data_IF_084700972480
#
_entry.id   IF_084700972480
#
_cell.length_a   1.000
_cell.length_b   1.000
_cell.length_c   1.000
_cell.angle_alpha   90.00
_cell.angle_beta   90.00
_cell.angle_gamma   90.00
#
_symmetry.space_group_name_H-M   'P 1'
#
loop_
_entity.id
_entity.type
_entity.pdbx_description
1 polymer ?
#
# COMPACT_ATOMS: atom_id res chain seq x y z
N UNK A 1 14.13 35.46 11.89
CA UNK A 1 15.53 34.60 11.64
C UNK A 1 16.18 35.14 12.67
N UNK A 2 16.60 34.87 13.72
CA UNK A 2 17.58 34.83 14.27
C UNK A 2 18.64 34.30 13.90
N UNK A 3 19.99 35.18 13.23
CA UNK A 3 20.89 35.05 12.90
C UNK A 3 21.87 34.02 14.11
N UNK A 4 22.53 32.98 13.76
CA UNK A 4 23.08 32.60 14.94
C UNK A 4 24.55 32.41 14.59
N UNK A 5 24.75 33.72 15.36
CA UNK A 5 26.33 34.27 14.78
C UNK A 5 27.44 33.27 15.75
N UNK A 6 28.02 32.22 14.96
CA UNK A 6 28.73 31.55 15.53
C UNK A 6 30.15 32.59 16.00
N UNK A 7 30.29 32.30 17.30
CA UNK A 7 31.93 33.32 17.12
C UNK A 7 33.15 32.61 16.89
N UNK A 8 33.96 33.22 16.14
CA UNK A 8 35.64 32.70 14.95
C UNK A 8 35.79 31.91 16.61
N UNK A 9 36.20 30.53 16.84
CA UNK A 9 36.48 29.58 17.63
C UNK A 9 37.93 29.69 17.64
N UNK A 10 38.69 29.62 18.71
CA UNK A 10 40.01 29.42 18.55
C UNK A 10 40.83 28.10 17.60
N UNK A 11 41.50 28.66 17.46
CA UNK A 11 42.00 27.68 16.14
C UNK A 11 41.87 25.92 16.10
N UNK A 12 41.47 25.54 15.31
CA UNK A 12 40.50 24.24 15.66
C UNK A 12 41.73 22.79 15.43
N UNK A 13 41.99 23.01 17.17
CA UNK A 13 42.46 21.34 17.54
C UNK A 13 41.67 20.44 17.68
N UNK A 14 40.69 20.10 16.83
CA UNK A 14 39.91 19.10 16.35
C UNK A 14 40.28 18.25 17.54
N UNK A 15 39.32 17.70 18.89
CA UNK A 15 39.91 16.90 19.52
C UNK A 15 39.34 15.26 18.77
N UNK A 16 40.09 14.74 18.41
CA UNK A 16 39.63 13.54 17.67
C UNK A 16 39.00 12.37 17.95
N UNK A 17 39.20 12.47 19.44
CA UNK A 17 38.09 11.35 20.31
C UNK A 17 36.94 11.77 21.02
N UNK A 18 36.32 13.56 20.69
CA UNK A 18 35.33 13.50 20.79
C UNK A 18 33.96 13.31 19.48
N UNK A 19 33.07 12.81 20.16
CA UNK A 19 31.94 12.38 18.57
C UNK A 19 31.01 13.75 19.53
N UNK A 20 30.51 14.25 18.51
CA UNK A 20 29.29 15.21 18.40
C UNK A 20 27.77 14.56 18.07
N UNK A 21 27.98 13.37 18.42
CA UNK A 21 26.56 12.96 17.78
C UNK A 21 26.21 11.87 19.35
N UNK A 22 27.31 12.09 20.26
CA UNK A 22 27.08 11.45 21.68
C UNK A 22 26.92 12.39 22.68
N UNK A 23 26.79 13.74 22.52
CA UNK A 23 26.74 15.13 23.39
C UNK A 23 25.24 14.94 24.04
N UNK A 24 24.92 15.57 25.32
CA UNK A 24 23.99 15.38 25.56
C UNK A 24 23.24 17.02 25.52
N UNK A 25 22.47 16.95 24.90
CA UNK A 25 21.33 18.20 24.61
C UNK A 25 20.23 18.16 26.08
N UNK A 26 19.72 19.20 27.02
CA UNK A 26 19.17 19.28 27.67
C UNK A 26 17.84 20.10 27.71
N UNK A 27 16.78 19.47 27.29
CA UNK A 27 15.61 20.82 27.10
C UNK A 27 14.73 20.94 28.85
N UNK A 28 14.22 21.74 28.55
CA UNK A 28 13.37 21.40 29.64
C UNK A 28 11.87 21.73 29.90
N UNK A 29 11.12 20.98 30.49
CA UNK A 29 9.55 20.91 30.17
C UNK A 29 8.78 21.85 30.25
N UNK A 30 7.65 22.22 30.51
CA UNK A 30 6.43 22.79 29.86
C UNK A 30 6.65 23.89 31.57
N UNK A 31 7.22 23.13 32.68
CA UNK A 31 7.47 23.88 33.64
C UNK A 31 8.40 24.75 33.82
N UNK A 32 9.05 24.61 32.92
CA UNK A 32 10.85 25.18 32.92
C UNK A 32 11.54 24.93 33.89
N UNK A 33 11.69 23.91 34.32
CA UNK A 33 12.12 23.28 35.64
C UNK A 33 12.89 22.28 35.41
N UNK A 34 12.03 20.86 34.93
CA UNK A 34 12.20 19.56 34.82
C UNK A 34 13.07 19.70 33.49
N UNK A 35 14.10 19.05 33.97
CA UNK A 35 15.32 18.93 32.45
C UNK A 35 15.28 17.53 31.82
N UNK A 36 14.90 17.32 30.58
CA UNK A 36 14.94 16.18 29.78
C UNK A 36 16.44 16.46 29.00
N UNK A 37 17.03 15.29 29.60
CA UNK A 37 18.54 15.04 28.87
C UNK A 37 18.39 14.13 28.10
N UNK A 38 19.05 14.26 26.73
CA UNK A 38 19.11 13.23 25.63
C UNK A 38 19.78 13.71 24.94
N UNK A 39 20.74 12.03 23.91
CA UNK A 39 21.66 12.22 23.12
C UNK A 39 21.24 12.81 22.07
N UNK A 40 22.26 13.77 21.36
CA UNK A 40 22.53 14.45 20.16
C UNK A 40 21.68 13.38 18.52
N UNK A 41 22.66 11.93 18.81
CA UNK A 41 21.46 10.95 18.04
C UNK A 41 20.54 10.51 17.92
N UNK A 42 20.04 10.43 19.33
CA UNK A 42 18.49 10.29 19.09
C UNK A 42 17.53 11.18 18.28
N UNK A 43 18.27 12.65 17.92
CA UNK A 43 17.46 13.52 17.72
C UNK A 43 17.79 13.19 15.83
N UNK A 44 18.86 12.76 15.61
CA UNK A 44 18.96 12.36 14.31
C UNK A 44 18.36 11.95 13.70
N UNK A 45 18.55 10.17 14.63
CA UNK A 45 17.54 9.00 14.47
C UNK A 45 16.20 8.93 13.80
N UNK A 46 15.27 10.03 14.54
CA UNK A 46 13.90 10.36 14.66
C UNK A 46 13.38 11.37 13.60
N UNK A 47 14.50 12.13 13.56
CA UNK A 47 13.98 12.85 12.00
C UNK A 47 14.37 11.92 11.04
N UNK A 48 15.30 11.60 10.49
CA UNK A 48 15.60 10.38 9.87
C UNK A 48 14.83 9.19 9.27
N UNK A 49 14.16 8.84 10.52
CA UNK A 49 12.49 7.91 10.20
C UNK A 49 11.87 8.70 9.70
N UNK A 50 11.36 10.03 10.28
CA UNK A 50 9.99 10.81 9.92
C UNK A 50 10.90 11.20 8.45
N UNK A 51 11.65 11.38 8.01
CA UNK A 51 12.02 11.97 6.53
C UNK A 51 11.75 10.68 5.92
N UNK A 52 12.76 9.27 5.81
CA UNK A 52 12.09 8.08 5.32
C UNK A 52 10.39 7.51 5.24
N UNK A 53 9.92 8.11 6.07
CA UNK A 53 8.33 7.83 6.27
C UNK A 53 7.63 9.11 4.92
N UNK A 54 8.38 10.06 5.28
CA UNK A 54 8.07 11.17 4.69
C UNK A 54 8.02 10.90 2.93
N UNK A 55 9.32 10.54 2.56
CA UNK A 55 9.40 10.04 0.79
C UNK A 55 8.58 8.95 1.04
N UNK A 56 8.27 7.83 1.99
CA UNK A 56 7.53 6.44 1.45
C UNK A 56 6.37 7.23 1.14
N UNK A 57 5.62 8.19 1.90
CA UNK A 57 4.14 8.48 1.97
C UNK A 57 3.88 8.60 0.29
N UNK A 58 4.97 10.25 0.17
CA UNK A 58 5.15 10.93 -1.35
C UNK A 58 5.03 9.69 -2.16
N UNK A 59 5.86 9.11 -2.51
CA UNK A 59 5.69 7.47 -3.35
C UNK A 59 4.92 7.33 -3.80
N UNK A 60 4.12 6.76 -2.15
CA UNK A 60 2.92 6.13 -2.40
C UNK A 60 1.55 6.76 -3.25
N UNK A 61 1.52 8.15 -2.77
CA UNK A 61 0.63 9.12 -3.08
C UNK A 61 0.86 9.23 -4.71
N UNK A 62 2.29 9.16 -5.57
CA UNK A 62 2.29 9.38 -6.68
C UNK A 62 1.98 8.42 -7.31
N UNK A 63 2.55 7.52 -6.85
CA UNK A 63 1.66 5.73 -7.79
C UNK A 63 0.47 5.58 -7.62
N UNK A 64 -0.03 5.90 -6.05
CA UNK A 64 -1.88 5.69 -6.75
C UNK A 64 -2.67 6.62 -7.64
N UNK A 65 -1.95 7.73 -7.71
CA UNK A 65 -2.41 9.06 -8.80
C UNK A 65 -1.90 8.71 -10.10
N UNK A 66 -0.78 8.00 -10.55
CA UNK A 66 -0.48 7.26 -11.71
C UNK A 66 -1.22 6.62 -12.31
N UNK A 67 -1.61 5.05 -11.36
CA UNK A 67 -2.35 4.11 -11.58
C UNK A 67 -3.82 4.27 -11.72
N UNK A 68 -4.44 5.83 -10.90
CA UNK A 68 -5.78 6.49 -11.18
C UNK A 68 -5.94 7.12 -12.87
N UNK A 69 -4.62 7.67 -13.27
CA UNK A 69 -4.80 8.00 -14.39
C UNK A 69 -4.91 7.24 -15.75
N UNK A 70 -4.22 5.89 -15.36
CA UNK A 70 -3.91 4.59 -16.20
C UNK A 70 -5.36 4.12 -16.06
N UNK A 71 -6.21 4.25 -15.51
CA UNK A 71 -7.42 3.38 -15.26
C UNK A 71 -8.49 4.36 -15.81
N UNK A 72 -7.99 5.67 -15.41
CA UNK A 72 -9.11 6.50 -15.75
C UNK A 72 -8.91 6.30 -17.34
N UNK A 73 -7.95 6.64 -18.13
CA UNK A 73 -7.68 6.24 -19.41
C UNK A 73 -7.63 5.31 -20.54
N UNK A 74 -7.28 4.12 -19.92
CA UNK A 74 -7.30 2.80 -20.31
C UNK A 74 -8.67 2.20 -20.16
N UNK A 75 -9.67 2.41 -19.20
CA UNK A 75 -10.97 1.60 -19.24
C UNK A 75 -11.59 2.44 -19.77
N UNK A 76 -12.49 1.53 -20.60
CA UNK A 76 -14.01 1.81 -21.97
C UNK A 76 -14.55 2.12 -20.99
N UNK A 77 -15.62 3.43 -21.51
CA UNK A 77 -17.18 3.71 -20.86
C UNK A 77 -17.79 3.10 -20.30
N UNK A 78 -17.98 2.01 -21.13
CA UNK A 78 -19.03 0.64 -21.01
C UNK A 78 -18.31 -0.50 -20.15
N UNK A 79 -17.36 -0.37 -19.38
CA UNK A 79 -16.88 -1.10 -18.45
C UNK A 79 -16.57 0.02 -17.17
N UNK A 80 -16.49 0.84 -17.03
CA UNK A 80 -16.54 2.06 -16.31
C UNK A 80 -17.32 1.77 -14.60
N UNK A 81 -18.59 1.07 -15.74
CA UNK A 81 -19.63 1.15 -14.36
C UNK A 81 -19.78 -0.12 -13.62
N UNK A 82 -18.72 -0.96 -13.99
CA UNK A 82 -18.67 -2.64 -13.52
C UNK A 82 -17.98 -2.03 -12.13
N UNK A 83 -18.70 -2.87 -10.96
CA UNK A 83 -18.65 -2.71 -9.34
C UNK A 83 -17.31 -2.69 -9.22
N UNK A 84 -16.72 -3.87 -9.46
CA UNK A 84 -14.85 -3.90 -9.49
C UNK A 84 -14.20 -3.14 -9.33
N UNK A 85 -14.26 -2.53 -11.14
CA UNK A 85 -13.86 -1.24 -11.32
C UNK A 85 -13.71 0.26 -10.39
N UNK A 86 -15.17 0.42 -10.36
CA UNK A 86 -15.56 1.51 -9.63
C UNK A 86 -15.06 1.03 -7.86
N UNK A 87 -14.82 -0.13 -6.91
CA UNK A 87 -14.33 -0.46 -5.71
C UNK A 87 -12.57 -0.03 -6.10
N UNK A 88 -12.24 -0.32 -7.30
CA UNK A 88 -10.74 0.16 -7.22
C UNK A 88 -10.69 1.15 -7.35
N UNK A 89 -11.20 2.10 -7.93
CA UNK A 89 -11.15 3.73 -8.32
C UNK A 89 -11.34 4.24 -6.68
N UNK A 90 -12.19 3.81 -6.08
CA UNK A 90 -12.49 4.45 -4.68
C UNK A 90 -11.38 3.72 -3.91
N UNK A 91 -10.90 2.49 -4.07
CA UNK A 91 -9.68 2.52 -3.49
C UNK A 91 -8.42 3.07 -3.58
N UNK A 92 -8.27 3.74 -4.66
CA UNK A 92 -6.85 4.14 -5.01
C UNK A 92 -7.04 5.54 -4.16
N UNK A 93 -8.43 6.11 -4.71
CA UNK A 93 -8.53 7.80 -4.18
C UNK A 93 -8.33 7.75 -2.70
N UNK A 94 -9.41 6.95 -2.04
CA UNK A 94 -9.24 6.62 -0.60
C UNK A 94 -7.63 6.74 -0.13
N UNK A 95 -7.02 5.34 -0.59
CA UNK A 95 -5.73 5.49 0.26
C UNK A 95 -4.88 6.09 -0.56
N UNK A 96 -4.64 7.19 -1.75
CA UNK A 96 -4.19 8.50 -1.73
C UNK A 96 -4.39 9.43 -0.49
N UNK A 97 -5.76 9.85 -0.38
CA UNK A 97 -6.23 10.87 0.87
C UNK A 97 -5.51 10.26 1.88
N UNK A 98 -6.16 8.95 2.05
CA UNK A 98 -4.95 8.61 3.49
C UNK A 98 -3.56 8.58 3.34
N UNK A 99 -3.13 8.79 2.48
CA UNK A 99 -1.08 9.01 2.44
C UNK A 99 -1.28 10.39 2.37
N UNK A 100 -1.91 11.02 1.84
CA UNK A 100 -1.67 12.74 2.03
C UNK A 100 -2.15 13.28 3.46
N UNK A 101 -3.07 12.89 3.94
CA UNK A 101 -3.26 12.96 5.37
C UNK A 101 -2.05 12.72 6.62
N UNK A 102 -1.61 11.53 6.19
CA UNK A 102 -0.67 10.82 7.10
C UNK A 102 1.01 11.77 6.51
N UNK A 103 1.33 12.32 5.31
CA UNK A 103 2.26 13.26 4.63
C UNK A 103 1.98 14.25 5.42
N UNK A 104 1.10 14.87 5.48
CA UNK A 104 0.56 16.43 6.38
C UNK A 104 1.06 16.52 7.50
N UNK A 105 0.55 15.11 8.76
CA UNK A 105 1.21 14.78 9.33
C UNK A 105 2.85 15.23 10.06
N UNK A 106 2.91 15.08 9.18
CA UNK A 106 4.99 15.47 9.74
C UNK A 106 5.26 17.29 9.18
N UNK A 107 4.26 18.02 8.71
CA UNK A 107 3.94 19.56 8.95
C UNK A 107 3.44 19.78 10.09
N UNK A 108 2.92 19.51 10.79
CA UNK A 108 1.96 19.82 12.30
C UNK A 108 3.04 19.69 13.61
N UNK A 109 2.43 20.09 13.99
CA UNK A 109 3.18 20.41 15.98
C UNK A 109 3.23 19.56 15.97
N UNK A 110 2.63 18.16 16.13
CA UNK A 110 3.24 17.18 16.08
C UNK A 110 4.49 16.69 16.14
N UNK A 111 5.61 17.28 14.95
CA UNK A 111 6.79 16.63 14.54
C UNK A 111 7.88 18.17 15.12
N UNK A 112 7.18 18.53 15.88
CA UNK A 112 8.06 19.63 16.80
C UNK A 112 9.22 19.53 17.21
N UNK A 113 10.02 19.63 17.63
CA UNK A 113 11.57 18.99 18.22
C UNK A 113 11.08 19.51 19.87
N UNK A 114 10.35 20.08 20.36
CA UNK A 114 10.04 19.80 21.53
C UNK A 114 9.05 18.41 22.14
N UNK A 115 7.70 19.27 20.91
CA UNK A 115 6.81 18.06 21.44
C UNK A 115 7.22 16.46 21.20
N UNK A 116 8.23 16.23 20.32
CA UNK A 116 8.45 14.77 20.08
C UNK A 116 10.34 14.39 21.79
N UNK A 117 10.61 15.18 21.63
CA UNK A 117 11.66 15.34 22.61
C UNK A 117 10.53 15.09 24.60
N UNK A 118 9.83 16.36 24.61
CA UNK A 118 9.08 16.52 25.98
C UNK A 118 7.98 15.67 26.14
N UNK A 119 7.79 14.69 25.06
CA UNK A 119 6.23 14.14 25.05
C UNK A 119 5.15 14.65 25.32
N UNK A 120 5.26 16.35 25.50
CA UNK A 120 4.41 17.30 26.21
C UNK A 120 3.55 17.35 24.79
N UNK A 121 2.30 17.10 25.28
CA UNK A 121 1.11 17.43 23.45
C UNK A 121 0.13 18.64 24.40
N UNK A 122 0.41 19.16 25.31
CA UNK A 122 0.00 20.34 25.80
C UNK A 122 0.16 21.43 25.00
N UNK A 123 0.99 21.73 23.89
CA UNK A 123 1.43 22.72 23.01
C UNK A 123 0.94 22.57 21.71
N UNK A 124 0.11 21.64 21.92
CA UNK A 124 -0.25 21.14 20.30
C UNK A 124 -1.64 21.88 19.89
N UNK A 125 -2.21 22.50 19.10
CA UNK A 125 -3.33 22.90 18.64
C UNK A 125 -4.39 21.80 18.34
N UNK A 126 -5.45 22.14 18.46
CA UNK A 126 -6.61 21.58 18.66
C UNK A 126 -6.91 21.07 16.72
N UNK A 127 -6.43 21.77 16.15
CA UNK A 127 -6.33 21.27 14.50
C UNK A 127 -5.74 20.09 14.16
N UNK A 128 -4.61 20.13 14.59
CA UNK A 128 -3.59 19.36 14.48
C UNK A 128 -4.05 17.72 14.81
N UNK A 129 -4.59 17.81 16.73
CA UNK A 129 -5.44 16.50 17.24
C UNK A 129 -6.41 15.85 16.10
N UNK A 130 -7.11 17.00 15.14
CA UNK A 130 -8.50 16.76 14.06
C UNK A 130 -8.00 16.21 12.88
N UNK A 131 -6.81 16.56 12.67
CA UNK A 131 -6.24 16.06 11.31
C UNK A 131 -5.34 14.92 11.80
N UNK A 132 -4.62 14.22 12.74
CA UNK A 132 -4.63 12.90 13.06
C UNK A 132 -5.34 12.14 13.31
N UNK A 133 -6.76 12.75 14.07
CA UNK A 133 -7.87 11.67 13.96
C UNK A 133 -8.37 11.52 12.91
N UNK A 134 -8.30 12.51 12.13
CA UNK A 134 -8.78 12.17 10.77
C UNK A 134 -8.25 10.89 10.07
N UNK A 135 -6.94 11.65 9.66
CA UNK A 135 -5.95 10.52 9.30
C UNK A 135 -5.64 8.80 9.59
N UNK A 136 -6.29 8.60 11.21
CA UNK A 136 -6.90 7.79 11.88
C UNK A 136 -7.88 6.80 11.02
N UNK A 137 -9.13 7.95 11.47
CA UNK A 137 -10.48 7.26 10.99
C UNK A 137 -10.34 6.72 9.51
N UNK A 138 -9.56 7.74 8.68
CA UNK A 138 -9.89 6.93 7.27
C UNK A 138 -9.36 5.68 6.94
N UNK A 139 -8.42 4.98 7.94
CA UNK A 139 -8.05 3.39 8.02
C UNK A 139 -9.44 2.68 7.52
N UNK A 140 -10.38 2.68 8.15
CA UNK A 140 -11.69 1.93 8.40
C UNK A 140 -12.16 2.10 6.83
N UNK A 141 -12.32 3.01 6.22
CA UNK A 141 -13.00 3.19 5.11
C UNK A 141 -11.94 2.60 3.90
N UNK A 142 -10.71 2.68 3.81
CA UNK A 142 -9.56 2.53 3.33
C UNK A 142 -9.86 0.97 3.33
N UNK A 143 -9.77 0.15 4.22
CA UNK A 143 -9.43 -1.44 4.24
C UNK A 143 -10.82 -2.01 3.37
N UNK A 144 -11.65 -1.48 4.06
CA UNK A 144 -13.37 -1.96 3.95
C UNK A 144 -13.22 -2.08 2.47
N UNK A 145 -13.24 -0.93 1.74
CA UNK A 145 -13.09 -1.07 0.39
C UNK A 145 -12.11 -1.41 -0.34
N UNK A 146 -10.31 -2.08 0.44
CA UNK A 146 -9.56 -2.85 -0.38
C UNK A 146 -10.38 -4.14 -0.03
N UNK A 147 -10.40 -4.75 1.11
CA UNK A 147 -11.32 -5.84 1.43
C UNK A 147 -12.74 -6.30 0.45
N UNK A 148 -13.54 -5.05 0.17
CA UNK A 148 -14.98 -5.72 -0.59
C UNK A 148 -14.35 -5.77 -2.03
N UNK A 149 -13.24 -4.81 -2.60
CA UNK A 149 -12.75 -4.88 -3.74
C UNK A 149 -12.33 -6.41 -4.14
N UNK A 150 -11.30 -6.94 -3.35
CA UNK A 150 -11.11 -8.14 -3.01
C UNK A 150 -12.13 -9.56 -3.55
N UNK A 151 -12.94 -9.07 -2.69
CA UNK A 151 -13.70 -10.00 -2.41
C UNK A 151 -14.96 -9.62 -3.39
N UNK A 152 -15.10 -8.91 -4.18
CA UNK A 152 -15.83 -8.86 -5.66
C UNK A 152 -14.60 -9.25 -6.74
N UNK A 153 -13.68 -9.54 -6.65
CA UNK A 153 -12.94 -10.19 -7.61
C UNK A 153 -12.62 -11.42 -7.37
N UNK A 154 -12.89 -11.87 -6.03
CA UNK A 154 -12.38 -13.54 -6.17
C UNK A 154 -14.01 -13.84 -6.20
N UNK A 155 -14.91 -13.29 -5.95
CA UNK A 155 -17.06 -14.02 -6.22
C UNK A 155 -16.87 -14.12 -7.70
N UNK A 156 -16.16 -13.19 -8.24
CA UNK A 156 -16.45 -13.30 -10.19
C UNK A 156 -15.60 -14.69 -10.27
N UNK A 157 -14.10 -15.25 -9.69
CA UNK A 157 -13.68 -16.19 -10.12
C UNK A 157 -14.09 -17.33 -9.25
N UNK A 158 -14.46 -17.66 -8.00
CA UNK A 158 -15.41 -18.77 -7.65
C UNK A 158 -16.37 -19.21 -8.25
N UNK A 159 -17.38 -18.36 -8.89
CA UNK A 159 -18.98 -18.85 -9.61
C UNK A 159 -18.58 -19.48 -9.93
N UNK A 160 -17.33 -19.84 -10.75
CA UNK A 160 -16.91 -21.17 -11.54
C UNK A 160 -16.38 -22.26 -11.04
N UNK A 161 -16.40 -22.20 -9.69
CA UNK A 161 -16.11 -23.78 -9.36
C UNK A 161 -17.47 -24.43 -8.83
N UNK A 162 -16.73 -25.77 -8.80
CA UNK A 162 -17.69 -26.82 -8.53
C UNK A 162 -18.15 -25.90 -6.45
N UNK A 163 -19.17 -26.57 -6.58
CA UNK A 163 -19.94 -26.16 -5.07
C UNK A 163 -19.32 -26.15 -3.67
N UNK A 164 -18.81 -28.15 -3.70
CA UNK A 164 -17.62 -28.44 -2.70
C UNK A 164 -16.54 -27.68 -2.06
N UNK A 165 -15.85 -26.91 -3.50
CA UNK A 165 -14.32 -26.24 -3.07
C UNK A 165 -15.41 -24.61 -3.12
N UNK A 166 -16.36 -24.33 -3.55
CA UNK A 166 -16.58 -22.90 -3.24
C UNK A 166 -17.73 -22.06 -1.84
N UNK A 167 -17.83 -23.39 -1.13
CA UNK A 167 -18.59 -23.34 0.18
C UNK A 167 -17.13 -22.74 1.60
N UNK A 168 -16.42 -23.68 1.81
CA UNK A 168 -14.90 -23.21 2.58
C UNK A 168 -14.29 -22.10 1.79
N UNK A 169 -13.66 -22.02 0.40
CA UNK A 169 -13.36 -20.69 0.11
C UNK A 169 -13.65 -19.57 0.21
N UNK A 170 -15.51 -19.34 0.15
CA UNK A 170 -16.71 -18.05 0.28
C UNK A 170 -16.34 -18.01 1.79
N UNK A 171 -16.55 -19.11 3.51
CA UNK A 171 -16.52 -19.10 4.36
C UNK A 171 -15.23 -18.51 4.77
N UNK A 172 -14.37 -19.22 3.99
CA UNK A 172 -12.76 -18.81 4.83
C UNK A 172 -12.60 -17.47 4.26
N UNK A 173 -12.75 -17.03 3.29
CA UNK A 173 -12.48 -15.40 2.88
C UNK A 173 -13.67 -14.29 3.52
N UNK A 174 -14.74 -14.64 3.77
CA UNK A 174 -15.75 -13.81 4.61
C UNK A 174 -15.50 -13.60 6.07
N UNK A 175 -14.62 -15.43 6.59
CA UNK A 175 -14.38 -15.27 7.87
C UNK A 175 -13.22 -14.21 8.29
N UNK A 176 -12.10 -14.29 7.09
CA UNK A 176 -11.15 -13.51 7.37
C UNK A 176 -10.75 -12.27 7.32
N UNK A 177 -11.77 -11.91 5.82
CA UNK A 177 -12.29 -10.24 5.51
C UNK A 177 -13.02 -9.38 7.02
N UNK A 178 -14.39 -10.26 7.70
CA UNK A 178 -14.96 -9.89 8.90
C UNK A 178 -13.88 -9.61 9.89
N UNK A 179 -13.18 -10.70 10.01
CA UNK A 179 -11.79 -10.54 11.39
C UNK A 179 -11.15 -9.37 11.14
N UNK A 180 -10.44 -8.84 9.99
CA UNK A 180 -9.61 -8.10 9.14
C UNK A 180 -10.10 -6.66 9.89
N UNK A 181 -11.45 -6.64 9.17
CA UNK A 181 -12.27 -5.21 9.92
C UNK A 181 -12.40 -5.16 10.64
N UNK A 182 -12.87 -6.29 11.93
CA UNK A 182 -12.80 -6.06 13.33
C UNK A 182 -11.67 -5.64 13.84
N UNK A 183 -10.55 -6.26 13.60
CA UNK A 183 -9.53 -6.05 14.44
C UNK A 183 -9.14 -4.58 13.53
N UNK A 184 -9.14 -4.03 12.74
CA UNK A 184 -8.71 -2.78 11.77
C UNK A 184 -9.75 -1.74 12.66
N UNK A 185 -11.31 -1.50 13.13
CA UNK A 185 -11.74 -1.00 14.00
C UNK A 185 -11.39 -0.55 15.25
N UNK A 186 -11.10 -2.01 15.66
CA UNK A 186 -10.63 -2.20 17.28
C UNK A 186 -9.51 -1.11 17.67
N UNK A 187 -8.35 -1.38 16.57
CA UNK A 187 -7.02 -0.63 16.39
C UNK A 187 -6.96 0.94 16.17
N UNK A 188 -8.25 1.66 15.64
CA UNK A 188 -8.63 2.45 14.96
C UNK A 188 -8.67 3.64 16.23
N UNK A 189 -9.87 2.44 16.69
CA UNK A 189 -10.60 3.09 18.47
C UNK A 189 -9.73 3.38 19.08
N UNK A 190 -8.44 2.31 19.45
CA UNK A 190 -7.41 2.16 20.33
C UNK A 190 -6.88 3.36 20.24
N UNK A 191 -6.01 3.71 18.78
CA UNK A 191 -5.18 4.58 18.19
C UNK A 191 -6.45 6.35 18.47
N UNK A 192 -7.46 6.61 17.84
CA UNK A 192 -7.65 8.05 18.86
C UNK A 192 -8.34 8.18 19.86
N UNK A 193 -8.37 7.02 20.81
CA UNK A 193 -8.11 7.10 22.35
C UNK A 193 -7.17 7.59 22.98
N UNK A 194 -6.14 6.85 22.28
CA UNK A 194 -4.49 7.49 22.68
C UNK A 194 -4.43 8.72 21.95
N UNK A 195 -4.79 9.04 20.90
CA UNK A 195 -4.11 10.37 20.88
C UNK A 195 -5.13 11.47 21.25
N UNK A 196 -6.30 11.21 21.85
CA UNK A 196 -7.07 12.35 22.55
C UNK A 196 -6.31 12.04 23.89
N UNK A 197 -5.68 11.07 24.75
CA UNK A 197 -5.16 11.31 26.17
C UNK A 197 -3.73 11.90 26.06
N UNK A 198 -3.25 11.98 24.61
CA UNK A 198 -1.50 11.98 24.53
C UNK A 198 -1.01 10.97 25.24
N UNK A 199 -1.26 9.82 25.17
CA UNK A 199 -1.02 8.95 26.28
C UNK A 199 -0.15 7.59 24.92
N UNK A 200 0.90 7.89 25.24
CA UNK A 200 1.44 6.63 23.96
C UNK A 200 1.31 5.15 24.88
N UNK A 201 1.09 5.23 26.19
CA UNK A 201 1.28 3.86 26.75
C UNK A 201 0.14 3.24 26.44
N UNK A 202 -1.23 3.58 25.96
CA UNK A 202 -2.57 3.14 25.95
C UNK A 202 -2.51 2.43 24.22
N UNK A 203 -1.97 2.91 23.64
CA UNK A 203 -1.11 1.98 21.89
C UNK A 203 -1.28 0.54 22.39
N UNK A 204 -1.83 -0.07 22.44
CA UNK A 204 -2.29 -1.71 22.24
C UNK A 204 -0.82 -2.16 20.82
N UNK A 205 0.21 -2.11 21.57
CA UNK A 205 1.04 -2.61 20.30
C UNK A 205 0.62 -4.11 19.91
N UNK A 206 0.30 -4.68 20.21
CA UNK A 206 -0.41 -5.94 20.01
C UNK A 206 -1.37 -5.98 19.38
N UNK A 207 -2.27 -5.49 19.12
CA UNK A 207 -3.62 -5.49 18.25
C UNK A 207 -3.12 -4.88 17.26
N UNK A 208 -2.08 -4.03 16.81
CA UNK A 208 -1.94 -3.15 15.65
C UNK A 208 -1.35 -4.24 14.83
N UNK A 209 -0.39 -4.99 15.51
CA UNK A 209 0.49 -6.39 14.92
C UNK A 209 -0.32 -7.21 14.27
N UNK A 210 -1.63 -7.27 15.42
CA UNK A 210 -2.07 -8.51 14.72
C UNK A 210 -3.03 -8.24 13.79
N UNK A 211 -3.96 -7.05 13.29
CA UNK A 211 -4.29 -6.40 12.04
C UNK A 211 -3.21 -6.49 11.11
N UNK A 212 -2.06 -5.91 11.45
CA UNK A 212 -1.48 -5.79 10.28
C UNK A 212 -1.24 -7.74 9.95
N UNK A 213 -0.78 -8.13 10.65
CA UNK A 213 -0.66 -9.69 10.02
C UNK A 213 -2.46 -10.31 9.35
N UNK A 214 -3.09 -10.11 9.54
CA UNK A 214 -4.02 -10.70 9.27
C UNK A 214 -4.68 -10.05 8.65
N UNK A 215 -4.18 -8.70 8.01
CA UNK A 215 -4.41 -7.67 6.82
C UNK A 215 -3.71 -8.00 5.71
N UNK A 216 -2.79 -8.82 5.64
CA UNK A 216 -1.43 -9.68 4.99
C UNK A 216 -1.90 -10.36 4.74
N UNK A 217 -2.47 -11.54 5.69
CA UNK A 217 -2.74 -12.95 5.79
C UNK A 217 -4.15 -12.58 4.62
N UNK A 218 -4.99 -12.12 4.73
CA UNK A 218 -5.98 -11.39 3.92
C UNK A 218 -5.77 -11.58 2.20
N UNK A 219 -4.76 -10.77 1.88
CA UNK A 219 -4.08 -10.38 1.33
C UNK A 219 -3.71 -11.63 0.21
N UNK A 220 -3.16 -12.44 0.79
CA UNK A 220 -2.05 -13.64 1.05
C UNK A 220 -3.41 -14.41 0.71
N UNK A 221 -4.31 -14.75 1.10
CA UNK A 221 -5.42 -15.72 0.96
C UNK A 221 -6.61 -15.53 -0.17
N UNK A 222 -6.09 -14.25 -0.79
CA UNK A 222 -7.23 -13.74 -1.84
C UNK A 222 -6.48 -14.07 -3.18
N UNK A 223 -4.78 -13.85 -3.36
CA UNK A 223 -3.87 -14.09 -4.07
C UNK A 223 -4.00 -15.60 -4.63
N UNK A 224 -3.95 -16.14 -3.42
CA UNK A 224 -3.68 -17.81 -3.06
C UNK A 224 -5.02 -18.80 -3.84
N UNK A 225 -6.48 -17.82 -3.79
CA UNK A 225 -7.38 -18.34 -4.33
C UNK A 225 -7.45 -17.92 -5.74
N UNK A 226 -7.00 -16.45 -6.63
CA UNK A 226 -6.65 -16.21 -7.62
C UNK A 226 -5.74 -17.32 -8.63
N UNK A 227 -4.85 -17.72 -8.10
CA UNK A 227 -3.83 -18.43 -8.59
C UNK A 227 -3.79 -20.20 -8.83
N UNK A 228 -4.72 -20.50 -7.68
CA UNK A 228 -5.65 -21.57 -8.02
C UNK A 228 -6.43 -22.07 -8.75
N UNK A 229 -7.04 -20.69 -8.98
CA UNK A 229 -8.06 -20.49 -10.73
C UNK A 229 -7.35 -20.52 -11.69
N UNK A 230 -5.90 -19.12 -11.73
CA UNK A 230 -5.37 -19.65 -13.12
C UNK A 230 -4.96 -20.78 -13.11
N UNK A 231 -4.36 -21.76 -12.00
CA UNK A 231 -3.88 -22.99 -12.71
C UNK A 231 -4.94 -23.77 -12.79
N UNK A 232 -5.83 -24.38 -12.33
CA UNK A 232 -6.81 -24.78 -13.01
C UNK A 232 -7.68 -24.45 -14.02
N UNK A 233 -8.03 -23.40 -14.53
CA UNK A 233 -8.13 -23.01 -15.69
C UNK A 233 -7.06 -23.36 -16.89
N UNK A 234 -6.04 -23.41 -16.38
CA UNK A 234 -4.76 -23.75 -16.97
C UNK A 234 -4.84 -24.88 -17.61
N UNK A 235 -5.05 -25.69 -16.91
CA UNK A 235 -4.73 -27.24 -17.00
C UNK A 235 -6.27 -27.82 -17.42
N UNK A 236 -7.56 -27.38 -16.95
CA UNK A 236 -8.63 -27.88 -17.90
C UNK A 236 -8.34 -27.57 -19.38
N UNK A 237 -8.08 -26.72 -19.42
CA UNK A 237 -8.28 -26.10 -21.09
C UNK A 237 -6.81 -26.92 -21.68
N UNK A 238 -6.03 -27.86 -20.89
CA UNK A 238 -5.25 -28.49 -21.55
C UNK A 238 -4.26 -28.37 -22.18
N UNK A 239 -3.99 -26.99 -23.02
CA UNK A 239 -3.52 -27.01 -24.15
C UNK A 239 -3.17 -25.07 -24.37
N UNK A 240 -1.76 -25.16 -23.57
CA UNK A 240 -0.58 -23.95 -24.09
C UNK A 240 0.76 -25.21 -24.32
N UNK A 241 0.47 -25.82 -25.73
CA UNK A 241 1.34 -25.96 -26.22
C UNK A 241 2.00 -24.51 -26.99
N UNK A 242 3.50 -24.36 -26.67
CA UNK A 242 3.86 -23.23 -26.47
C UNK A 242 3.77 -23.06 -28.32
N UNK A 243 2.75 -22.01 -28.22
CA UNK A 243 2.40 -21.28 -29.57
C UNK A 243 3.61 -20.62 -29.84
N UNK A 244 4.54 -20.27 -30.86
CA UNK A 244 5.34 -19.62 -30.81
C UNK A 244 5.19 -17.63 -31.29
N UNK A 245 3.65 -17.63 -30.42
CA UNK A 245 3.32 -16.40 -31.09
C UNK A 245 2.40 -15.53 -30.11
N UNK A 246 3.85 -15.57 -29.34
CA UNK A 246 3.61 -14.17 -27.90
C UNK A 246 2.87 -14.54 -26.97
N UNK A 247 3.38 -13.92 -25.65
CA UNK A 247 2.88 -13.83 -24.28
C UNK A 247 1.81 -14.03 -23.93
N UNK A 248 0.30 -15.03 -23.43
CA UNK A 248 -0.99 -15.05 -23.66
C UNK A 248 -1.25 -13.90 -22.64
N UNK A 249 -2.54 -13.24 -22.51
CA UNK A 249 -3.01 -12.24 -21.65
C UNK A 249 -3.26 -13.31 -20.08
N UNK A 250 -3.09 -14.21 -20.23
CA UNK A 250 -3.12 -15.25 -18.83
C UNK A 250 -1.94 -15.34 -17.93
N UNK A 251 -1.12 -15.53 -19.13
CA UNK A 251 0.71 -15.92 -18.61
C UNK A 251 1.07 -14.54 -17.67
N UNK A 252 0.45 -13.02 -18.17
CA UNK A 252 0.80 -11.86 -17.71
C UNK A 252 0.05 -11.96 -16.46
N UNK A 253 -1.31 -12.70 -16.65
CA UNK A 253 -1.61 -12.17 -15.38
C UNK A 253 -1.45 -13.22 -14.26
N UNK A 254 -1.03 -14.57 -14.17
CA UNK A 254 -0.14 -15.42 -13.51
C UNK A 254 1.29 -14.71 -13.10
N UNK A 255 1.86 -14.21 -13.72
CA UNK A 255 3.38 -13.28 -13.60
C UNK A 255 2.41 -11.87 -12.53
N UNK A 256 1.49 -11.25 -13.12
CA UNK A 256 1.95 -10.44 -11.96
C UNK A 256 0.84 -10.29 -10.75
N UNK A 257 0.16 -11.56 -10.57
CA UNK A 257 -0.32 -12.36 -9.58
C UNK A 257 0.50 -12.83 -8.82
N UNK A 258 1.32 -13.97 -9.66
CA UNK A 258 2.63 -14.45 -8.59
C UNK A 258 3.65 -13.59 -8.21
N UNK A 259 3.84 -12.66 -8.38
CA UNK A 259 4.75 -11.28 -8.34
C UNK A 259 4.00 -10.88 -7.23
N UNK A 260 3.00 -10.50 -7.29
CA UNK A 260 1.71 -10.42 -5.75
C UNK A 260 1.66 -11.21 -4.51
N UNK A 261 2.02 -12.25 -4.86
CA UNK A 261 2.87 -13.87 -4.01
C UNK A 261 4.22 -13.61 -3.77
N UNK A 262 5.05 -13.34 -4.28
CA UNK A 262 6.27 -12.97 -3.79
C UNK A 262 6.87 -12.36 -3.21
N UNK A 263 6.50 -10.45 -3.55
CA UNK A 263 6.74 -9.58 -3.46
C UNK A 263 6.08 -8.89 -2.06
N UNK A 264 4.83 -9.25 -1.40
CA UNK A 264 4.05 -8.95 -0.28
C UNK A 264 4.19 -9.83 0.36
N UNK A 265 3.73 -11.22 0.41
CA UNK A 265 2.79 -12.41 2.06
C UNK A 265 3.49 -12.52 2.57
N UNK A 266 4.68 -13.64 2.74
CA UNK A 266 4.59 -14.08 4.34
C UNK A 266 6.32 -14.90 4.87
N UNK A 267 7.24 -14.43 3.74
CA UNK A 267 8.76 -14.57 3.93
C UNK A 267 9.24 -13.53 4.35
N UNK A 268 8.97 -12.25 4.15
CA UNK A 268 9.75 -11.32 4.12
C UNK A 268 9.15 -10.40 5.75
N UNK A 269 7.61 -10.29 6.16
CA UNK A 269 6.67 -9.88 6.92
C UNK A 269 7.29 -10.57 8.54
N UNK A 270 6.87 -11.75 8.13
CA UNK A 270 7.30 -12.75 10.11
C UNK A 270 8.91 -12.94 9.86
N UNK A 271 9.42 -12.65 9.29
CA UNK A 271 10.97 -12.49 9.06
C UNK A 271 11.82 -11.21 9.71
N UNK A 272 11.00 -10.04 9.13
CA UNK A 272 11.20 -8.39 9.22
C UNK A 272 10.54 -7.92 11.04
N UNK A 273 9.69 -8.09 11.07
CA UNK A 273 9.39 -7.76 12.07
C UNK A 273 10.37 -8.51 13.30
N UNK A 274 10.69 -9.57 13.31
CA UNK A 274 11.48 -9.98 14.25
C UNK A 274 12.89 -9.42 14.15
N UNK A 275 13.51 -8.48 13.48
CA UNK A 275 14.48 -8.15 13.42
C UNK A 275 14.53 -6.07 13.50
N UNK A 276 13.73 -5.72 14.09
CA UNK A 276 13.45 -4.46 15.11
C UNK A 276 13.67 -3.32 13.78
N UNK A 277 13.51 -3.56 12.67
CA UNK A 277 13.72 -2.08 11.85
C UNK A 277 12.34 -1.40 11.74
N UNK A 278 12.07 -0.93 13.08
CA UNK A 278 11.32 0.14 13.63
C UNK A 278 11.01 1.60 11.96
N UNK A 279 11.69 1.33 11.29
CA UNK A 279 11.67 2.87 10.20
C UNK A 279 11.29 2.52 9.27
N UNK A 280 10.48 1.28 9.22
CA UNK A 280 9.87 1.33 7.74
C UNK A 280 8.69 0.66 7.90
N UNK A 281 6.70 1.70 7.35
CA UNK A 281 5.40 1.19 7.79
C UNK A 281 5.38 0.23 6.88
N UNK A 282 5.92 -0.75 6.60
CA UNK A 282 6.20 -1.74 5.55
C UNK A 282 4.39 -2.26 5.24
N UNK A 283 3.38 -2.19 6.47
CA UNK A 283 2.00 -2.40 5.61
C UNK A 283 1.65 -1.42 4.78
N UNK A 284 1.90 -0.49 5.32
CA UNK A 284 0.90 0.73 4.03
C UNK A 284 1.59 0.34 2.59
N UNK A 285 3.41 -0.06 2.16
CA UNK A 285 3.64 -0.01 1.12
C UNK A 285 2.87 -1.50 0.57
N UNK A 286 2.87 -2.53 1.16
CA UNK A 286 2.03 -4.30 1.08
C UNK A 286 0.53 -3.50 0.86
N UNK A 287 -0.07 -2.95 1.38
CA UNK A 287 -1.46 -2.18 0.65
C UNK A 287 -1.67 -1.45 -0.76
N UNK A 288 -0.69 -0.44 -0.43
CA UNK A 288 -0.94 0.12 -1.66
C UNK A 288 -0.14 0.18 -2.61
N UNK A 289 1.06 -1.39 -2.65
CA UNK A 289 1.15 -2.67 -4.16
C UNK A 289 0.00 -2.96 -4.39
N UNK A 290 -0.59 -3.92 -3.47
CA UNK A 290 -1.58 -4.50 -3.96
C UNK A 290 -2.83 -3.78 -4.78
N UNK A 291 -2.78 -2.42 -4.07
CA UNK A 291 -4.06 -1.53 -4.80
C UNK A 291 -3.82 -1.32 -6.32
N UNK A 292 -2.45 -0.99 -6.34
CA UNK A 292 -1.82 -0.68 -7.45
C UNK A 292 -1.72 -2.38 -8.57
N UNK A 293 -1.26 -3.14 -8.48
CA UNK A 293 -0.89 -3.74 -9.19
C UNK A 293 -2.16 -5.19 -9.44
N UNK A 294 -3.48 -5.32 -8.63
CA UNK A 294 -4.80 -5.35 -9.18
C UNK A 294 -5.50 -5.24 -10.69
N UNK A 295 -5.51 -3.39 -10.45
CA UNK A 295 -6.27 -2.86 -11.80
C UNK A 295 -4.88 -2.88 -12.72
N UNK A 296 -3.56 -3.00 -12.40
CA UNK A 296 -2.51 -3.18 -13.53
C UNK A 296 -2.38 -4.13 -14.37
N UNK A 297 -2.86 -5.66 -13.68
CA UNK A 297 -2.74 -7.16 -13.98
C UNK A 297 -4.19 -7.27 -14.98
N UNK A 298 -5.18 -6.49 -14.63
CA UNK A 298 -6.52 -6.50 -14.87
C UNK A 298 -6.67 -6.16 -16.66
N UNK A 299 -6.03 -4.78 -16.81
CA UNK A 299 -5.60 -3.99 -17.71
C UNK A 299 -4.76 -4.55 -19.12
N UNK A 300 -3.28 -5.11 -17.99
CA UNK A 300 -2.70 -5.87 -19.15
C UNK A 300 -3.34 -7.16 -19.70
N UNK A 301 -4.02 -7.69 -18.84
CA UNK A 301 -4.57 -8.67 -19.57
C UNK A 301 -5.86 -8.67 -20.88
N UNK A 302 -6.71 -7.45 -20.77
CA UNK A 302 -7.71 -6.87 -21.29
C UNK A 302 -6.90 -6.36 -22.67
N UNK A 303 -5.95 -6.00 -22.10
CA UNK A 303 -4.76 -5.36 -23.78
C UNK A 303 -4.58 -6.82 -24.64
N UNK A 304 -4.56 -7.33 -23.82
CA UNK A 304 -3.30 -9.07 -24.45
C UNK A 304 -4.95 -9.51 -25.14
N UNK A 305 -5.85 -9.47 -24.71
CA UNK A 305 -6.99 -10.10 -25.19
C UNK A 305 -7.54 -9.91 -26.32
N UNK A 306 -7.48 -8.27 -26.61
CA UNK A 306 -7.89 -7.58 -28.03
C UNK A 306 -6.61 -6.48 -28.74
N UNK A 307 -5.86 -7.31 -29.02
CA UNK A 307 -5.18 -6.98 -29.34
C UNK A 307 -4.80 -5.75 -31.13
N UNK A 308 -6.53 -5.81 -31.58
CA UNK A 308 -7.08 -4.80 -32.52
C UNK A 308 -6.64 -3.37 -32.21
N UNK A 309 -6.63 -3.12 -30.93
CA UNK A 309 -5.99 -1.84 -30.25
C UNK A 309 -4.84 -1.23 -30.53
N UNK A 310 -3.54 -2.16 -30.90
CA UNK A 310 -1.98 -1.55 -31.25
C UNK A 310 -1.71 -1.73 -33.17
N UNK A 311 -2.90 -1.17 -33.53
CA UNK A 311 -2.87 -1.05 -35.32
C UNK A 311 -2.12 -2.22 -35.71
N UNK A 312 -2.51 -2.97 -35.78
CA UNK A 312 -1.96 -4.63 -36.58
C UNK A 312 -2.90 -4.61 -37.84
N UNK A 313 -3.54 -3.08 -38.07
CA UNK A 313 -4.54 -3.40 -39.21
C UNK A 313 -3.54 -3.68 -40.33
N UNK A 314 -2.32 -2.98 -40.33
CA UNK A 314 -1.35 -2.57 -41.81
C UNK A 314 -0.44 -3.48 -42.47
N UNK A 315 -0.79 -5.16 -41.97
CA UNK A 315 -0.28 -6.04 -42.86
C UNK A 315 -1.66 -6.69 -43.31
N UNK A 316 -2.45 -7.00 -43.49
CA UNK A 316 -4.32 -7.14 -44.09
C UNK A 316 -4.26 -6.61 -45.01
N UNK A 317 -3.52 -4.95 -45.18
CA UNK A 317 -3.94 -4.29 -46.13
C UNK A 317 -2.86 -4.06 -47.35
N UNK A 318 -1.78 -5.18 -47.26
CA UNK A 318 -0.34 -4.63 -47.92
C UNK A 318 -0.27 -5.71 -49.21
N UNK A 319 -1.09 -6.99 -49.10
CA UNK A 319 -1.04 -7.56 -50.37
C UNK A 319 -2.76 -7.29 -50.64
N UNK A 320 -3.21 -6.37 -51.90
CA UNK A 320 -4.75 -6.38 -52.73
C UNK A 320 -4.50 -7.19 -54.13
N UNK A 321 -3.36 -8.28 -53.83
CA UNK A 321 -3.11 -8.97 -55.22
C UNK A 321 -3.39 -10.99 -54.99
N UNK A 322 -3.73 -10.79 -53.62
CA UNK A 322 -4.29 -12.24 -53.29
C UNK A 322 -6.24 -12.58 -54.34
N UNK A 323 -5.43 -13.63 -55.80
CA UNK A 323 -6.53 -13.50 -56.75
C UNK A 323 -7.66 -14.33 -55.85
N UNK A 324 -9.08 -14.24 -55.81
CA UNK A 324 -9.70 -15.66 -55.51
C UNK A 324 -9.60 -16.45 -56.58
N UNK A 325 -9.06 -17.41 -56.23
CA UNK A 325 -8.91 -19.18 -56.97
C UNK A 325 -10.31 -19.45 -57.36
N UNK A 326 -10.83 -19.53 -58.47
CA UNK A 326 -12.02 -19.45 -58.47
C UNK A 326 -12.53 -20.82 -58.25
N UNK A 327 -14.17 -21.47 -58.31
CA UNK A 327 -15.09 -22.27 -58.80
C UNK A 327 -15.98 -22.06 -59.33
N UNK A 328 -16.27 -22.26 -60.93
CA UNK A 328 -17.09 -22.63 -61.64
C UNK A 328 -17.04 -24.06 -62.17
N UNK A 329 -17.99 -24.67 -61.84
CA UNK A 329 -19.12 -25.61 -62.34
C UNK A 329 -18.48 -27.12 -62.23
N UNK A 330 -19.32 -27.75 -61.45
CA UNK A 330 -19.66 -29.17 -61.49
C UNK A 330 -20.46 -29.56 -60.70
#
# INVERSE_FOLDING_TARGET
MSTITIPPGPGSRANTSFDPQTQSLTLFLHDGITPITFPASAVTRTYQQATSLSILYGTQIGACLAMLAVVLGMTPQARFRRAPTLLGIAALVLNAARMLLLALFFTTTWVDFYVIISGDASVVPREDFILSVAGTALSVPVTVVVLSGLCVQAWSMLRLWPMWWKVPAVMGSLALGLLTAAFNLVTTVLQINAIFHADSSKIAVWTRQAYLVLATTSICWFCFLFNVRLVMHMWTNRSVLPSLNGLKAIDVLVMTNGILMFVPAPVIFSALEFFNWQQFELASVTQTTVVIILPLGTLIAQRLANPVWFGTNDEVNRNPNASPLGDTNG
#
